data_IF_266815251124
#
_entry.id   IF_266815251124
#
_cell.length_a   1.000
_cell.length_b   1.000
_cell.length_c   1.000
_cell.angle_alpha   90.00
_cell.angle_beta   90.00
_cell.angle_gamma   90.00
#
_symmetry.space_group_name_H-M   'P 1'
#
loop_
_entity.id
_entity.type
_entity.pdbx_description
1 polymer ?
#
# COMPACT_ATOMS: atom_id res chain seq x y z
N UNK A 1 -7.08 15.51 25.96
CA UNK A 1 -6.32 15.24 24.80
C UNK A 1 -4.81 15.40 24.92
N UNK A 2 -4.18 16.55 25.22
CA UNK A 2 -2.79 16.47 25.12
C UNK A 2 -2.00 15.71 25.77
N UNK A 3 -2.73 15.29 26.88
CA UNK A 3 -1.69 14.78 28.31
C UNK A 3 -2.31 13.10 27.80
N UNK A 4 -2.45 12.92 27.05
CA UNK A 4 -3.01 11.02 26.12
C UNK A 4 -2.16 11.30 25.23
N UNK A 5 -2.06 11.90 24.54
CA UNK A 5 -0.91 11.88 23.56
C UNK A 5 0.37 12.32 24.22
N UNK A 6 0.48 12.40 25.03
CA UNK A 6 2.06 12.97 25.78
C UNK A 6 2.53 11.31 26.43
N UNK A 7 0.96 10.51 27.19
CA UNK A 7 1.00 9.39 27.75
C UNK A 7 1.33 8.25 26.45
N UNK A 8 0.57 8.24 25.40
CA UNK A 8 0.93 7.48 24.05
C UNK A 8 2.93 7.59 23.49
N UNK A 9 3.24 9.29 23.42
CA UNK A 9 4.20 9.24 23.46
C UNK A 9 5.51 8.49 24.05
N UNK A 10 5.23 8.78 25.57
CA UNK A 10 5.94 7.84 26.84
C UNK A 10 5.81 6.73 26.18
N UNK A 11 4.83 5.94 25.69
CA UNK A 11 4.77 4.29 26.33
C UNK A 11 5.59 4.17 24.80
N UNK A 12 5.62 4.86 23.37
CA UNK A 12 6.26 4.57 22.16
C UNK A 12 8.12 4.72 22.75
N UNK A 13 7.77 5.16 23.16
CA UNK A 13 9.53 6.00 24.13
C UNK A 13 10.30 4.74 24.81
N UNK A 14 9.01 3.86 25.63
CA UNK A 14 9.56 2.93 26.55
C UNK A 14 9.68 1.59 25.77
N UNK A 15 9.14 1.30 25.01
CA UNK A 15 9.37 0.12 23.95
C UNK A 15 10.57 0.14 23.67
N UNK A 16 11.72 0.68 24.27
CA UNK A 16 12.47 0.92 23.07
C UNK A 16 13.77 -0.30 23.76
N UNK A 17 13.61 -1.62 23.74
CA UNK A 17 14.56 -2.17 23.91
C UNK A 17 14.30 -3.82 23.44
N UNK A 18 13.38 -3.99 22.38
CA UNK A 18 13.40 -4.64 21.57
C UNK A 18 14.17 -4.27 19.73
N UNK A 19 14.88 -4.97 19.35
CA UNK A 19 15.96 -4.72 18.58
C UNK A 19 15.61 -5.56 17.45
N UNK A 20 14.96 -5.44 16.01
CA UNK A 20 15.32 -5.78 14.98
C UNK A 20 16.87 -5.70 14.53
N UNK A 21 17.45 -6.68 14.88
CA UNK A 21 19.20 -6.81 14.38
C UNK A 21 18.55 -7.85 13.12
N UNK A 22 18.86 -6.89 11.73
CA UNK A 22 19.08 -7.39 10.41
C UNK A 22 20.55 -7.49 10.46
N UNK A 23 21.04 -8.69 9.69
CA UNK A 23 22.76 -9.09 9.15
C UNK A 23 22.30 -8.68 7.33
N UNK A 24 23.40 -8.61 7.10
CA UNK A 24 23.65 -8.35 5.81
C UNK A 24 23.44 -10.08 4.93
N UNK A 25 22.77 -10.31 4.41
CA UNK A 25 22.17 -11.51 3.90
C UNK A 25 21.18 -12.48 4.20
N UNK A 26 20.45 -11.26 5.72
CA UNK A 26 19.10 -11.79 6.10
C UNK A 26 18.09 -11.96 4.87
N UNK A 27 17.42 -13.06 4.77
CA UNK A 27 15.73 -12.98 4.21
C UNK A 27 14.94 -13.24 5.06
N UNK A 28 14.02 -12.06 5.06
CA UNK A 28 12.85 -12.33 5.85
C UNK A 28 11.47 -12.30 5.04
N UNK A 29 10.50 -12.92 5.37
CA UNK A 29 9.11 -13.27 4.43
C UNK A 29 7.93 -12.57 5.51
N UNK A 30 7.53 -11.84 5.12
CA UNK A 30 6.08 -10.81 5.94
C UNK A 30 4.80 -11.22 5.25
N UNK A 31 3.73 -11.56 6.25
CA UNK A 31 2.12 -12.07 5.56
C UNK A 31 1.47 -10.69 6.32
N UNK A 32 1.23 -9.84 5.18
CA UNK A 32 0.39 -8.17 5.00
C UNK A 32 -0.51 -8.79 5.24
N UNK A 33 -1.53 -7.80 6.26
CA UNK A 33 -3.05 -7.11 5.54
C UNK A 33 -3.08 -5.90 6.40
N UNK A 34 -3.80 -5.17 5.91
CA UNK A 34 -4.76 -3.45 5.82
C UNK A 34 -5.32 -3.23 5.22
N UNK A 35 -5.90 -1.82 5.74
CA UNK A 35 -6.54 -1.09 4.91
C UNK A 35 -5.63 0.00 3.97
N UNK A 36 -6.82 0.21 2.67
CA UNK A 36 -6.21 0.75 1.80
C UNK A 36 -7.16 2.02 1.28
N UNK A 37 -6.75 3.04 1.33
CA UNK A 37 -8.27 4.27 0.56
C UNK A 37 -7.43 4.50 -0.41
N UNK A 38 -8.37 4.83 -1.46
CA UNK A 38 -7.86 4.65 -3.11
C UNK A 38 -9.00 6.13 -3.41
N UNK A 39 -8.23 6.65 -4.49
CA UNK A 39 -8.98 8.14 -5.31
C UNK A 39 -8.47 8.26 -6.26
N UNK A 40 -9.15 9.16 -7.33
CA UNK A 40 -8.33 9.34 -8.69
C UNK A 40 -8.11 10.65 -8.54
N UNK A 41 -6.75 11.26 -8.75
CA UNK A 41 -6.26 12.49 -9.04
C UNK A 41 -6.89 13.22 -10.27
N UNK A 42 -7.32 14.89 -9.71
CA UNK A 42 -8.06 15.53 -11.48
C UNK A 42 -9.78 15.30 -11.32
N UNK A 43 -10.03 14.50 -10.06
CA UNK A 43 -11.53 14.52 -10.10
C UNK A 43 -11.99 14.91 -9.41
N UNK A 44 -13.06 16.21 -9.21
CA UNK A 44 -13.19 17.13 -8.16
C UNK A 44 -14.78 16.62 -7.28
N UNK A 45 -15.06 15.12 -8.14
CA UNK A 45 -16.23 15.22 -7.46
C UNK A 45 -16.51 13.31 -6.58
N UNK A 46 -15.28 13.30 -6.76
CA UNK A 46 -14.71 11.67 -5.77
C UNK A 46 -14.59 11.71 -4.59
N UNK A 47 -14.89 10.70 -4.11
CA UNK A 47 -14.48 10.37 -2.81
C UNK A 47 -13.85 9.39 -2.24
N UNK A 48 -12.71 9.36 -1.56
CA UNK A 48 -11.83 7.99 -1.20
C UNK A 48 -12.64 6.42 -0.79
N UNK A 49 -12.37 5.85 -1.52
CA UNK A 49 -12.65 4.74 -1.27
C UNK A 49 -11.51 3.79 0.09
N UNK A 50 -13.00 3.59 0.66
CA UNK A 50 -11.61 2.24 1.29
C UNK A 50 -11.96 0.42 1.69
N UNK A 51 -10.77 0.29 1.30
CA UNK A 51 -10.86 -1.18 0.61
C UNK A 51 -9.55 -1.96 1.27
N UNK A 52 -9.47 -3.37 1.28
CA UNK A 52 -8.73 -4.30 1.98
C UNK A 52 -7.42 -4.55 0.84
N UNK A 53 -6.14 -4.36 1.90
CA UNK A 53 -4.96 -5.04 0.80
C UNK A 53 -4.47 -6.20 1.65
N UNK A 54 -3.63 -7.15 1.10
CA UNK A 54 -3.29 -8.39 1.63
C UNK A 54 -2.15 -8.89 0.39
N UNK A 55 -1.19 -9.99 1.24
CA UNK A 55 -0.49 -10.62 0.50
C UNK A 55 0.83 -10.65 1.34
N UNK A 56 1.76 -11.64 0.66
CA UNK A 56 3.17 -12.05 1.14
C UNK A 56 4.24 -10.53 0.55
N UNK A 57 5.15 -10.22 1.26
CA UNK A 57 6.31 -9.10 0.32
C UNK A 57 7.56 -10.15 1.40
N UNK A 58 8.64 -10.32 0.91
CA UNK A 58 9.96 -10.75 0.95
C UNK A 58 10.91 -9.74 1.23
N UNK A 59 11.88 -9.44 1.94
CA UNK A 59 12.52 -8.98 2.10
C UNK A 59 14.27 -9.14 2.23
N UNK A 60 15.17 -8.97 1.52
CA UNK A 60 16.34 -9.37 1.53
C UNK A 60 17.37 -7.94 2.05
N UNK A 61 18.20 -8.12 3.17
CA UNK A 61 19.17 -7.48 3.60
C UNK A 61 20.39 -7.33 2.99
N UNK A 62 20.62 -6.11 2.25
CA UNK A 62 22.02 -5.95 1.95
C UNK A 62 22.85 -5.66 2.65
N UNK A 63 22.53 -5.06 3.66
CA UNK A 63 23.20 -4.87 5.29
C UNK A 63 22.43 -4.46 6.05
N UNK A 64 22.64 -3.90 7.05
CA UNK A 64 21.97 -4.06 8.70
C UNK A 64 21.07 -3.21 8.50
N UNK A 65 21.24 -1.92 7.35
CA UNK A 65 20.34 -0.47 7.03
C UNK A 65 19.54 -0.71 5.90
N UNK A 66 19.74 -1.39 5.10
CA UNK A 66 19.60 -1.22 3.67
C UNK A 66 19.09 -2.83 3.31
N UNK A 67 17.56 -2.89 2.73
CA UNK A 67 17.48 -3.85 2.24
C UNK A 67 16.39 -3.62 0.73
N UNK A 68 16.24 -5.21 0.24
CA UNK A 68 15.41 -4.28 -0.47
C UNK A 68 14.26 -5.61 -1.07
N UNK A 69 12.69 -4.97 -1.04
CA UNK A 69 11.81 -5.49 -0.96
C UNK A 69 11.12 -6.39 -2.34
N UNK A 70 10.12 -7.39 -2.49
CA UNK A 70 9.39 -7.55 -3.76
C UNK A 70 8.47 -8.53 -2.65
N UNK A 71 6.90 -8.14 -3.12
CA UNK A 71 5.99 -8.90 -3.06
C UNK A 71 5.01 -9.02 -3.59
N UNK A 72 3.60 -9.45 -3.54
CA UNK A 72 2.53 -9.74 -4.05
C UNK A 72 1.42 -9.23 -3.29
N UNK A 73 0.75 -8.45 -3.70
CA UNK A 73 -0.45 -7.84 -2.79
C UNK A 73 -1.77 -7.73 -3.51
N UNK A 74 -3.04 -8.33 -3.24
CA UNK A 74 -4.25 -7.95 -3.42
C UNK A 74 -4.51 -6.82 -2.80
N UNK A 75 -5.39 -6.04 -3.57
CA UNK A 75 -5.89 -4.45 -3.47
C UNK A 75 -7.58 -4.57 -3.77
N UNK A 76 -8.04 -3.74 -3.03
CA UNK A 76 -9.21 -3.08 -3.07
C UNK A 76 -9.78 -2.11 -3.41
N UNK A 77 -9.26 -1.19 -4.77
CA UNK A 77 -8.65 0.24 -4.77
C UNK A 77 -10.33 0.66 -5.66
N UNK A 78 -10.31 1.68 -6.06
CA UNK A 78 -10.94 2.79 -6.45
C UNK A 78 -11.91 4.25 -6.19
N UNK A 79 -12.80 4.40 -6.54
CA UNK A 79 -13.42 5.71 -5.79
C UNK A 79 -14.96 5.75 -6.08
N UNK A 80 -14.86 6.61 -4.75
CA UNK A 80 -17.22 6.66 -4.84
C UNK A 80 -17.31 8.10 -5.21
N UNK A 81 -18.09 8.40 -5.84
CA UNK A 81 -18.89 9.20 -6.82
C UNK A 81 -19.88 9.99 -5.55
N UNK A 82 -19.65 11.45 -4.45
CA UNK A 82 -20.27 12.09 -3.98
C UNK A 82 -22.14 12.14 -4.05
N UNK A 83 -22.48 12.34 -5.57
CA UNK A 83 -24.27 12.98 -5.21
C UNK A 83 -24.84 11.94 -6.20
N UNK A 84 -23.99 10.66 -6.88
CA UNK A 84 -24.77 9.94 -7.77
C UNK A 84 -24.62 8.38 -6.93
N UNK A 85 -24.42 8.05 -5.81
CA UNK A 85 -24.41 6.96 -5.00
C UNK A 85 -23.67 5.58 -5.71
N UNK A 86 -22.61 6.50 -6.68
CA UNK A 86 -21.95 5.17 -7.93
C UNK A 86 -20.67 5.14 -7.17
N UNK A 87 -19.88 3.96 -7.34
CA UNK A 87 -18.55 2.94 -6.67
C UNK A 87 -17.94 2.13 -7.79
N UNK A 88 -17.14 3.17 -7.67
CA UNK A 88 -15.93 2.35 -9.13
C UNK A 88 -15.08 1.75 -7.73
N UNK A 89 -15.48 -0.04 -8.52
CA UNK A 89 -14.88 -1.00 -7.74
C UNK A 89 -13.97 -1.04 -8.45
N UNK A 90 -12.09 -0.58 -8.35
CA UNK A 90 -10.96 -2.05 -9.08
C UNK A 90 -10.01 -2.37 -8.28
N UNK A 91 -10.01 -3.89 -8.38
CA UNK A 91 -9.59 -4.53 -7.68
C UNK A 91 -7.56 -5.09 -8.44
N UNK A 92 -6.88 -5.10 -7.83
CA UNK A 92 -5.23 -4.87 -8.24
C UNK A 92 -4.50 -6.42 -7.62
N UNK A 93 -3.69 -6.77 -8.60
CA UNK A 93 -2.93 -7.93 -7.79
C UNK A 93 -1.70 -6.85 -8.33
N UNK A 94 -0.90 -6.19 -6.83
CA UNK A 94 0.45 -5.47 -7.42
C UNK A 94 1.54 -6.16 -6.93
N UNK A 95 2.71 -5.69 -7.72
CA UNK A 95 3.89 -5.95 -7.45
C UNK A 95 4.71 -5.61 -6.88
N UNK A 96 4.71 -4.61 -5.19
CA UNK A 96 5.22 -3.81 -5.22
C UNK A 96 7.19 -4.25 -5.40
N UNK A 97 8.47 -3.34 -5.54
CA UNK A 97 9.45 -3.47 -5.41
C UNK A 97 10.15 -2.33 -4.63
N UNK A 98 10.82 -2.56 -3.43
CA UNK A 98 11.27 -1.34 -2.86
C UNK A 98 12.26 -1.32 -2.10
N UNK A 99 12.98 -0.38 -2.23
CA UNK A 99 14.35 -0.20 -0.97
C UNK A 99 13.87 0.51 -0.04
N UNK A 100 14.07 -0.33 1.34
CA UNK A 100 14.29 0.16 2.39
C UNK A 100 15.43 0.72 3.14
N UNK A 101 15.31 1.62 3.53
CA UNK A 101 15.99 2.43 4.58
C UNK A 101 15.64 2.59 5.84
N UNK A 102 16.50 1.46 7.04
CA UNK A 102 16.46 1.68 8.30
C UNK A 102 17.44 2.71 8.93
N UNK A 103 16.45 3.78 9.22
CA UNK A 103 17.19 4.74 9.47
C UNK A 103 17.60 4.95 11.14
N UNK A 104 16.34 4.24 12.16
CA UNK A 104 16.56 4.33 13.65
C UNK A 104 15.77 2.73 13.80
N UNK A 105 16.17 2.03 14.66
CA UNK A 105 16.00 0.78 15.45
C UNK A 105 14.30 0.52 15.02
N UNK A 106 14.07 -0.58 13.83
CA UNK A 106 13.00 -0.81 13.37
C UNK A 106 12.41 0.20 12.38
N UNK A 107 12.13 1.28 12.56
CA UNK A 107 11.60 2.72 11.62
C UNK A 107 12.92 2.74 10.31
N UNK A 108 12.00 2.40 8.99
CA UNK A 108 12.00 2.84 7.95
C UNK A 108 11.98 3.14 7.20
N UNK A 109 12.08 3.88 6.01
CA UNK A 109 12.04 4.69 4.71
C UNK A 109 12.03 3.58 3.88
N UNK A 110 10.75 3.43 3.18
CA UNK A 110 10.20 2.82 1.82
C UNK A 110 10.14 3.40 0.87
N UNK A 111 11.00 3.70 -0.32
CA UNK A 111 10.15 3.78 -1.50
C UNK A 111 10.71 3.22 -2.65
N UNK A 112 10.13 3.41 -4.03
CA UNK A 112 10.35 1.74 -5.10
C UNK A 112 9.12 2.28 -5.90
N UNK A 113 9.03 0.99 -6.91
CA UNK A 113 8.16 0.64 -8.06
C UNK A 113 7.05 0.06 -7.59
N UNK A 114 6.13 -0.17 -8.12
CA UNK A 114 4.57 -0.89 -7.83
C UNK A 114 4.15 -1.24 -8.93
N UNK A 115 4.85 -2.38 -10.56
CA UNK A 115 4.01 -2.76 -10.91
C UNK A 115 2.43 -3.07 -10.61
N UNK A 116 1.08 -2.56 -11.40
CA UNK A 116 0.08 -3.27 -10.99
C UNK A 116 -0.64 -4.21 -12.07
N UNK A 117 -1.58 -4.83 -11.84
CA UNK A 117 -2.46 -5.52 -12.96
C UNK A 117 -3.68 -5.42 -12.07
N UNK A 118 -4.89 -4.91 -12.87
CA UNK A 118 -5.92 -4.74 -12.35
C UNK A 118 -6.97 -6.63 -12.81
N UNK A 119 -7.41 -6.97 -12.03
CA UNK A 119 -8.12 -8.15 -12.04
C UNK A 119 -9.58 -8.17 -12.02
N UNK A 120 -10.42 -7.08 -11.78
CA UNK A 120 -11.45 -6.77 -11.78
C UNK A 120 -11.77 -5.12 -11.59
N UNK A 121 -12.98 -4.67 -12.35
CA UNK A 121 -13.18 -3.35 -12.64
C UNK A 121 -14.87 -3.82 -12.70
N UNK A 122 -15.46 -3.01 -11.81
CA UNK A 122 -17.30 -2.94 -11.53
C UNK A 122 -17.29 -1.50 -10.89
N UNK A 123 -18.31 -1.00 -11.73
CA UNK A 123 -19.11 -0.10 -11.40
C UNK A 123 -20.35 -0.39 -10.80
N UNK A 124 -20.87 0.03 -9.22
CA UNK A 124 -21.93 -0.36 -8.98
C UNK A 124 -22.57 0.83 -8.56
N UNK A 125 -23.93 0.85 -8.82
CA UNK A 125 -24.60 1.95 -9.03
C UNK A 125 -26.20 1.47 -8.35
N UNK A 126 -26.44 2.10 -7.51
CA UNK A 126 -27.77 1.13 -6.35
C UNK A 126 -28.08 -0.37 -6.33
N UNK A 127 -28.82 -1.16 -6.89
CA UNK A 127 -28.22 -2.23 -6.39
C UNK A 127 -27.95 -3.09 -7.80
N UNK A 128 -27.22 -2.33 -9.20
CA UNK A 128 -27.35 -2.50 -10.21
C UNK A 128 -25.68 -2.88 -10.42
N UNK A 129 -25.09 -3.76 -11.11
CA UNK A 129 -23.73 -3.86 -10.86
C UNK A 129 -22.83 -3.77 -12.68
N UNK A 130 -22.34 -3.44 -13.11
CA UNK A 130 -21.94 -2.73 -14.21
C UNK A 130 -20.46 -3.34 -14.61
N UNK A 131 -20.08 -4.36 -15.67
CA UNK A 131 -18.33 -4.37 -15.58
C UNK A 131 -18.17 -3.37 -16.08
N UNK A 132 -17.18 -2.96 -16.24
CA UNK A 132 -15.88 -1.92 -16.31
C UNK A 132 -14.60 -2.58 -17.31
N UNK A 133 -14.51 -3.72 -17.34
CA UNK A 133 -12.96 -4.68 -17.69
C UNK A 133 -12.66 -3.37 -19.21
N UNK A 134 -13.42 -3.22 -20.08
CA UNK A 134 -13.09 -2.83 -21.30
C UNK A 134 -12.71 -1.32 -21.38
N UNK A 135 -13.13 -0.39 -20.24
CA UNK A 135 -12.01 1.06 -20.33
C UNK A 135 -11.28 1.14 -19.13
N UNK A 136 -11.19 0.00 -18.80
CA UNK A 136 -10.08 0.04 -17.81
C UNK A 136 -8.28 -0.51 -18.15
N UNK A 137 -7.73 0.22 -18.02
CA UNK A 137 -6.57 -0.25 -18.56
C UNK A 137 -5.60 -1.68 -17.84
N UNK A 138 -5.49 -2.69 -17.82
CA UNK A 138 -5.05 -3.94 -17.06
C UNK A 138 -3.73 -3.75 -16.56
N UNK A 139 -2.15 -2.66 -16.53
CA UNK A 139 -1.51 -2.63 -16.28
C UNK A 139 -1.65 -0.93 -15.53
N UNK A 140 -0.90 -0.83 -14.47
CA UNK A 140 -0.62 0.05 -13.80
C UNK A 140 0.40 0.34 -13.73
N UNK A 141 1.48 1.32 -13.38
CA UNK A 141 2.54 1.72 -12.54
C UNK A 141 2.50 2.65 -11.77
N UNK A 142 3.09 2.58 -10.57
CA UNK A 142 3.18 3.11 -9.50
C UNK A 142 4.30 3.47 -8.50
N UNK A 143 4.30 4.50 -7.61
CA UNK A 143 5.59 4.94 -6.79
C UNK A 143 4.93 4.88 -5.73
N UNK A 144 5.45 3.86 -4.71
CA UNK A 144 5.27 3.84 -3.23
C UNK A 144 6.38 4.69 -2.64
N UNK A 145 5.62 5.16 -1.78
CA UNK A 145 6.92 5.76 -0.74
C UNK A 145 6.45 5.50 0.88
N UNK A 146 6.95 5.32 1.74
CA UNK A 146 6.15 5.04 2.97
C UNK A 146 7.21 5.36 4.32
N UNK A 147 6.56 4.62 5.19
CA UNK A 147 7.32 4.57 6.67
C UNK A 147 6.89 3.22 7.03
N UNK A 148 8.24 2.38 8.11
CA UNK A 148 7.43 1.44 8.29
C UNK A 148 7.95 1.04 9.83
N UNK A 149 7.51 0.85 10.94
CA UNK A 149 8.10 0.15 12.05
C UNK A 149 8.07 -1.22 12.32
N UNK A 150 9.22 -1.95 12.59
CA UNK A 150 9.55 -3.15 13.25
C UNK A 150 9.75 -3.33 14.62
N UNK A 151 8.85 -3.73 15.28
CA UNK A 151 8.82 -4.76 16.35
C UNK A 151 8.83 -5.90 16.47
N UNK A 152 9.88 -6.28 16.75
CA UNK A 152 9.88 -8.18 17.41
C UNK A 152 9.45 -8.73 16.03
N UNK A 153 8.47 -9.05 15.74
CA UNK A 153 8.14 -10.18 14.19
C UNK A 153 6.81 -9.42 13.82
N UNK A 154 6.49 -7.88 14.57
CA UNK A 154 5.29 -7.20 13.85
C UNK A 154 5.51 -6.22 13.19
N UNK A 155 5.37 -5.69 11.88
CA UNK A 155 5.98 -4.33 11.10
C UNK A 155 4.27 -3.74 10.91
N UNK A 156 4.46 -2.37 11.09
CA UNK A 156 3.38 -1.32 10.78
C UNK A 156 4.07 -0.63 9.66
N UNK A 157 3.16 -0.26 8.66
CA UNK A 157 3.51 0.46 7.50
C UNK A 157 2.51 1.13 6.99
N UNK A 158 2.66 2.24 6.85
CA UNK A 158 2.15 3.39 5.98
C UNK A 158 2.64 3.82 5.26
N UNK A 159 2.02 3.60 3.70
CA UNK A 159 2.48 3.87 2.22
C UNK A 159 1.45 4.33 1.66
N UNK A 160 2.20 6.01 1.19
CA UNK A 160 1.27 6.44 0.09
C UNK A 160 2.01 5.92 -1.07
N UNK A 161 0.85 5.95 -2.33
CA UNK A 161 1.30 5.37 -3.92
C UNK A 161 0.81 6.54 -4.56
N UNK A 162 1.79 7.23 -5.85
CA UNK A 162 1.18 7.99 -6.52
C UNK A 162 1.35 6.92 -8.01
N UNK A 163 -0.07 7.02 -8.89
CA UNK A 163 -0.21 6.36 -10.04
C UNK A 163 0.58 7.29 -11.09
N UNK A 164 1.58 6.61 -11.38
CA UNK A 164 2.66 6.80 -12.70
C UNK A 164 1.88 6.85 -14.11
N UNK A 165 1.04 5.68 -14.24
CA UNK A 165 0.34 5.62 -15.59
C UNK A 165 -1.47 5.97 -15.14
N UNK A 166 -2.09 6.50 -16.52
CA UNK A 166 -3.70 6.51 -16.73
C UNK A 166 -4.52 5.23 -16.57
N UNK A 167 -4.91 5.43 -15.84
CA UNK A 167 -5.86 3.83 -15.59
C UNK A 167 -6.91 3.70 -16.31
N UNK A 168 -7.64 4.73 -17.10
CA UNK A 168 -8.12 4.63 -18.25
C UNK A 168 -7.84 4.94 -19.41
N UNK A 169 -8.07 4.09 -20.47
CA UNK A 169 -7.75 4.50 -22.12
C UNK A 169 -8.41 5.56 -22.58
N UNK A 170 -7.49 6.51 -23.26
CA UNK A 170 -8.16 7.92 -23.56
C UNK A 170 -8.77 7.28 -24.51
N UNK A 171 -8.97 6.17 -25.69
CA UNK A 171 -9.53 6.38 -26.48
C UNK A 171 -10.91 5.82 -26.87
N UNK A 172 -10.75 5.56 -25.61
CA UNK A 172 -12.65 5.02 -25.04
C UNK A 172 -13.59 6.38 -23.79
N UNK A 173 -12.52 6.97 -23.21
CA UNK A 173 -13.27 7.30 -22.33
C UNK A 173 -11.76 8.52 -21.66
N UNK A 174 -12.22 9.97 -21.94
CA UNK A 174 -11.56 10.86 -21.89
C UNK A 174 -11.30 11.37 -20.60
N UNK A 175 -10.81 10.94 -19.41
CA UNK A 175 -10.17 11.46 -18.65
C UNK A 175 -8.90 11.09 -17.48
N UNK A 176 -8.49 11.97 -17.53
CA UNK A 176 -6.82 11.96 -17.26
C UNK A 176 -6.65 11.49 -15.99
N UNK A 177 -6.57 10.20 -15.60
CA UNK A 177 -7.31 9.87 -13.98
C UNK A 177 -6.11 8.98 -13.28
N UNK A 178 -5.66 9.34 -12.59
CA UNK A 178 -4.42 8.27 -11.92
C UNK A 178 -4.69 7.97 -10.35
N UNK A 179 -4.66 6.64 -10.25
CA UNK A 179 -4.63 6.14 -8.63
C UNK A 179 -3.88 6.83 -7.89
N UNK A 180 -4.15 7.33 -6.90
CA UNK A 180 -3.92 7.97 -5.12
C UNK A 180 -4.46 6.42 -3.88
N UNK A 181 -3.34 6.49 -3.81
CA UNK A 181 -3.49 5.47 -2.79
C UNK A 181 -2.63 5.37 -0.94
N UNK A 182 -3.90 5.43 -0.08
CA UNK A 182 -3.08 5.40 1.02
C UNK A 182 -3.13 4.37 1.89
N UNK A 183 -2.13 3.53 2.10
CA UNK A 183 -2.08 2.09 2.62
C UNK A 183 -1.84 2.65 4.32
N UNK A 184 -2.26 1.80 5.18
CA UNK A 184 -2.11 0.94 6.41
C UNK A 184 -2.18 0.27 6.99
N UNK A 185 -1.00 -1.12 7.04
CA UNK A 185 -0.99 -2.33 7.04
C UNK A 185 -0.30 -2.56 8.48
N UNK A 186 -0.70 -4.19 9.00
CA UNK A 186 0.42 -4.58 10.41
C UNK A 186 0.51 -6.14 9.23
N UNK A 187 1.21 -6.41 9.14
CA UNK A 187 2.42 -7.28 9.12
C UNK A 187 3.37 -8.61 9.96
N UNK A 188 3.13 -9.79 9.82
CA UNK A 188 4.03 -10.77 10.71
C UNK A 188 5.16 -10.91 9.92
N UNK A 189 6.23 -10.64 10.29
CA UNK A 189 8.08 -11.12 9.33
C UNK A 189 8.53 -12.23 10.33
N UNK A 190 8.82 -13.17 9.70
CA UNK A 190 9.37 -14.16 9.56
C UNK A 190 10.93 -14.18 9.00
N UNK A 191 11.98 -14.35 10.21
CA UNK A 191 13.45 -14.66 9.27
C UNK A 191 13.43 -16.07 8.51
N UNK A 192 13.89 -16.45 7.32
CA UNK A 192 13.55 -17.39 6.90
C UNK A 192 15.41 -18.25 6.96
N UNK A 193 16.44 -17.44 7.03
CA UNK A 193 17.55 -17.84 7.08
C UNK A 193 17.93 -17.62 8.33
N UNK A 194 18.75 -18.78 9.03
CA UNK A 194 19.47 -18.46 10.29
C UNK A 194 20.86 -17.99 10.27
#
# INVERSE_FOLDING_TARGET
MKKLFIAAAIMMASVVSAFAQHEAGDITLQARVGMIGSDFNNTSDTKARVGLVVGPEMEYFLTNRFSLGAGVLYSQQGAEQDEADVTYQLDYINVPITANFYVWKGLALRAGLQPGFNVSSTIKADDVKVDLSDPVKTFDLALPIGLSYEYRHFVIDARYTFGLTEVFDKSKVDLDSKNLTFQLSLAYKFKLNK
#
